data_IF_602576554549
#
_entry.id   IF_602576554549
#
_cell.length_a   1.000
_cell.length_b   1.000
_cell.length_c   1.000
_cell.angle_alpha   90.00
_cell.angle_beta   90.00
_cell.angle_gamma   90.00
#
_symmetry.space_group_name_H-M   'P 1'
#
loop_
_entity.id
_entity.type
_entity.pdbx_description
1 polymer ?
#
# COMPACT_ATOMS: atom_id res chain seq x y z
N UNK A 1 10.49 1.27 1.26
CA UNK A 1 10.09 1.26 -0.18
C UNK A 1 9.72 0.01 -0.29
N UNK A 2 8.50 -0.02 -1.27
CA UNK A 2 7.88 -1.20 -1.49
C UNK A 2 7.98 -0.85 -2.87
N UNK A 3 8.53 -2.55 -3.35
CA UNK A 3 8.54 -2.68 -4.96
C UNK A 3 7.67 -2.85 -5.29
N UNK A 4 6.97 -2.37 -6.39
CA UNK A 4 5.92 -2.68 -7.20
C UNK A 4 5.68 -3.44 -8.44
N UNK A 5 5.24 -4.63 -8.68
CA UNK A 5 4.91 -5.08 -9.86
C UNK A 5 3.50 -5.33 -10.44
N UNK A 6 3.67 -5.28 -11.75
CA UNK A 6 2.56 -5.81 -12.93
C UNK A 6 3.23 -7.61 -12.96
N UNK A 7 1.99 -8.01 -12.65
CA UNK A 7 3.00 -9.63 -12.83
C UNK A 7 2.20 -10.45 -14.34
N UNK A 8 1.36 -9.89 -14.74
CA UNK A 8 1.60 -10.79 -16.23
C UNK A 8 1.17 -9.79 -17.57
N UNK A 9 1.04 -8.71 -17.23
CA UNK A 9 1.31 -7.43 -18.96
C UNK A 9 2.56 -7.82 -19.21
N UNK A 10 2.26 -8.29 -20.43
CA UNK A 10 3.87 -8.43 -21.28
C UNK A 10 4.19 -6.86 -21.75
N UNK A 11 3.45 -7.04 -23.03
CA UNK A 11 3.78 -5.65 -23.62
C UNK A 11 2.45 -4.48 -23.49
N UNK A 12 2.71 -3.46 -23.85
CA UNK A 12 1.61 -2.25 -23.78
C UNK A 12 0.83 -1.89 -24.98
N UNK A 13 1.25 -2.23 -26.19
CA UNK A 13 0.76 -2.45 -27.27
C UNK A 13 1.65 -3.66 -28.23
N UNK A 14 1.44 -3.97 -29.38
CA UNK A 14 2.03 -5.22 -30.70
C UNK A 14 3.48 -4.30 -30.75
N UNK A 15 3.58 -3.14 -31.23
CA UNK A 15 4.39 -2.72 -32.24
C UNK A 15 5.68 -2.02 -31.24
N UNK A 16 5.83 -2.05 -29.66
CA UNK A 16 6.80 -2.00 -29.30
C UNK A 16 8.03 -2.93 -29.63
N UNK A 17 9.29 -2.75 -29.43
CA UNK A 17 10.08 -3.78 -30.02
C UNK A 17 10.54 -4.16 -28.97
N UNK A 18 11.48 -5.54 -29.02
CA UNK A 18 11.31 -6.34 -27.42
C UNK A 18 12.86 -6.97 -27.62
N UNK A 19 13.55 -7.15 -26.93
CA UNK A 19 14.86 -7.95 -27.30
C UNK A 19 14.64 -9.28 -27.60
N UNK A 20 15.43 -10.23 -28.24
CA UNK A 20 15.73 -11.42 -28.41
C UNK A 20 15.17 -12.24 -26.60
N UNK A 21 15.22 -12.10 -26.06
CA UNK A 21 15.54 -12.69 -24.57
C UNK A 21 13.88 -12.25 -24.27
N UNK A 22 13.27 -11.45 -24.53
CA UNK A 22 11.94 -11.35 -24.01
C UNK A 22 10.77 -12.00 -23.77
N UNK A 23 9.93 -12.46 -22.60
CA UNK A 23 9.03 -13.54 -22.50
C UNK A 23 7.92 -13.72 -23.87
N UNK A 24 7.70 -12.78 -24.62
CA UNK A 24 6.89 -12.66 -25.94
C UNK A 24 7.55 -13.31 -26.87
N UNK A 25 8.83 -13.20 -26.58
CA UNK A 25 9.52 -13.75 -28.11
C UNK A 25 9.82 -15.29 -27.81
N UNK A 26 10.48 -15.65 -26.43
CA UNK A 26 10.62 -17.17 -25.93
C UNK A 26 10.17 -18.03 -25.20
N UNK A 27 8.71 -17.31 -25.20
CA UNK A 27 7.34 -18.13 -24.61
C UNK A 27 5.93 -17.94 -25.59
N UNK A 28 6.42 -17.72 -26.63
CA UNK A 28 5.11 -17.04 -27.54
C UNK A 28 3.49 -17.96 -27.30
N UNK A 29 3.49 -19.58 -26.77
CA UNK A 29 2.57 -19.92 -26.64
C UNK A 29 1.60 -19.47 -25.52
N UNK A 30 2.33 -18.64 -24.46
CA UNK A 30 1.45 -18.47 -23.15
C UNK A 30 0.99 -16.65 -23.29
N UNK A 31 1.49 -16.10 -24.21
CA UNK A 31 0.94 -14.93 -25.14
C UNK A 31 -0.50 -14.94 -25.52
N UNK A 32 -1.31 -14.05 -24.81
CA UNK A 32 -2.40 -13.66 -25.50
C UNK A 32 -2.78 -12.38 -25.57
N UNK A 33 -2.75 -11.63 -26.99
CA UNK A 33 -3.73 -10.29 -27.51
C UNK A 33 -5.05 -10.46 -26.75
N UNK A 34 -4.96 -8.60 -26.47
CA UNK A 34 -5.97 -8.36 -25.75
C UNK A 34 -6.39 -6.92 -25.52
N UNK A 35 -7.22 -6.60 -26.82
CA UNK A 35 -7.08 -5.35 -27.22
C UNK A 35 -5.81 -4.75 -27.73
N UNK A 36 -5.54 -3.71 -27.67
CA UNK A 36 -3.25 -3.34 -28.02
C UNK A 36 -2.53 -4.15 -27.26
N UNK A 37 -2.62 -4.97 -26.48
CA UNK A 37 -1.51 -5.41 -25.24
C UNK A 37 -1.68 -6.46 -25.33
N UNK A 38 -0.80 -7.22 -25.15
CA UNK A 38 0.32 -8.54 -25.12
C UNK A 38 0.50 -9.04 -23.54
N UNK A 39 -0.40 -9.85 -23.02
CA UNK A 39 -0.04 -10.20 -21.65
C UNK A 39 0.46 -11.92 -21.63
N UNK A 40 0.83 -12.01 -20.86
CA UNK A 40 1.20 -13.01 -20.11
C UNK A 40 -0.30 -13.89 -19.78
N UNK A 41 -0.77 -15.49 -19.92
CA UNK A 41 -1.71 -15.79 -19.82
C UNK A 41 -1.59 -16.56 -18.03
N UNK A 42 -2.88 -15.67 -17.21
CA UNK A 42 -2.43 -16.33 -15.67
C UNK A 42 -2.88 -17.57 -15.43
N UNK A 43 -3.62 -18.09 -16.62
CA UNK A 43 -3.92 -19.15 -16.15
C UNK A 43 -3.19 -20.31 -16.44
N UNK A 44 -1.84 -20.39 -17.26
CA UNK A 44 -0.20 -20.78 -17.22
C UNK A 44 0.45 -21.35 -15.64
N UNK A 45 1.06 -22.36 -15.87
CA UNK A 45 1.89 -22.54 -14.51
C UNK A 45 3.17 -21.93 -14.56
N UNK A 46 3.28 -21.58 -15.90
CA UNK A 46 4.66 -20.92 -16.36
C UNK A 46 4.37 -19.29 -16.24
N UNK A 47 3.56 -18.88 -16.65
CA UNK A 47 3.15 -17.41 -16.14
C UNK A 47 3.07 -17.03 -14.50
N UNK A 48 2.75 -18.37 -13.91
CA UNK A 48 2.22 -17.50 -12.60
C UNK A 48 3.84 -18.26 -11.60
N UNK A 49 4.54 -19.07 -12.08
CA UNK A 49 6.15 -19.58 -10.99
C UNK A 49 6.72 -18.04 -11.69
N UNK A 50 6.98 -17.98 -12.59
CA UNK A 50 7.72 -16.62 -13.53
C UNK A 50 7.27 -15.37 -12.66
N UNK A 51 6.18 -15.46 -12.56
CA UNK A 51 5.99 -13.69 -12.25
C UNK A 51 6.34 -14.18 -10.65
N UNK A 52 6.49 -15.06 -9.92
CA UNK A 52 6.30 -15.14 -8.78
C UNK A 52 8.13 -15.26 -8.41
N UNK A 53 8.91 -15.94 -9.15
CA UNK A 53 10.20 -16.44 -9.30
C UNK A 53 10.72 -14.25 -8.99
N UNK A 54 10.67 -13.81 -10.04
CA UNK A 54 11.09 -11.96 -10.06
C UNK A 54 10.66 -11.34 -9.17
N UNK A 55 9.45 -11.76 -8.24
CA UNK A 55 9.12 -11.20 -6.92
C UNK A 55 10.10 -11.37 -5.75
N UNK A 56 9.85 -12.91 -5.90
CA UNK A 56 10.84 -13.50 -4.96
C UNK A 56 12.72 -13.18 -4.89
N UNK A 57 13.23 -13.39 -6.50
CA UNK A 57 14.68 -12.37 -6.77
C UNK A 57 14.78 -11.32 -6.30
N UNK A 58 13.60 -10.25 -6.35
CA UNK A 58 14.25 -9.16 -5.73
C UNK A 58 13.80 -9.60 -4.23
N UNK A 59 13.00 -9.91 -3.84
CA UNK A 59 12.69 -9.98 -2.62
C UNK A 59 14.32 -10.71 -1.56
N UNK A 60 14.52 -11.60 -2.41
CA UNK A 60 16.07 -11.92 -2.02
C UNK A 60 17.49 -10.87 -2.01
N UNK A 61 17.40 -9.79 -3.21
CA UNK A 61 18.55 -8.93 -3.33
C UNK A 61 18.25 -8.01 -2.86
N UNK A 62 17.13 -7.32 -2.40
CA UNK A 62 17.46 -6.08 -2.19
C UNK A 62 16.46 -5.80 -0.51
N UNK A 63 16.96 -4.78 -0.13
CA UNK A 63 16.29 -4.80 1.35
C UNK A 63 14.98 -3.61 0.93
N UNK A 64 14.11 -4.40 0.35
CA UNK A 64 12.89 -4.09 -0.07
C UNK A 64 11.82 -3.42 1.59
N UNK A 65 11.44 -2.83 1.88
CA UNK A 65 10.18 -3.04 3.14
C UNK A 65 8.96 -4.05 2.78
N UNK A 66 8.68 -4.08 1.62
CA UNK A 66 7.81 -4.69 1.39
C UNK A 66 7.48 -4.81 -0.75
N UNK A 67 6.46 -5.53 -0.45
CA UNK A 67 6.72 -6.40 -2.30
C UNK A 67 4.79 -5.41 -2.30
N UNK A 68 4.77 -4.76 -3.43
CA UNK A 68 3.17 -4.58 -4.17
C UNK A 68 2.91 -5.40 -5.30
N UNK A 69 1.26 -5.31 -5.16
CA UNK A 69 0.93 -5.88 -6.70
C UNK A 69 -0.30 -4.77 -6.28
N UNK A 70 -0.64 -4.37 -7.87
CA UNK A 70 -1.66 -3.39 -8.44
C UNK A 70 -2.95 -4.27 -8.75
N UNK A 71 -3.66 -3.46 -9.82
CA UNK A 71 -5.34 -4.17 -10.24
C UNK A 71 -5.24 -4.85 -11.05
N UNK A 72 -3.84 -5.36 -11.70
CA UNK A 72 -3.99 -5.84 -13.17
C UNK A 72 -3.28 -7.79 -12.97
N UNK A 73 -4.80 -7.94 -12.56
CA UNK A 73 -4.90 -9.46 -12.73
C UNK A 73 -5.25 -10.20 -14.06
N UNK A 74 -6.54 -10.32 -14.46
CA UNK A 74 -7.46 -10.43 -15.74
C UNK A 74 -7.42 -8.81 -16.45
N UNK A 75 -6.85 -8.71 -17.80
CA UNK A 75 -6.83 -7.28 -17.90
C UNK A 75 -8.40 -6.99 -17.98
N UNK A 76 -8.15 -5.70 -17.98
CA UNK A 76 -9.94 -4.60 -18.05
C UNK A 76 -10.47 -4.75 -19.32
N UNK A 77 -11.69 -5.29 -19.31
CA UNK A 77 -11.90 -5.46 -20.97
C UNK A 77 -12.62 -3.76 -20.70
N UNK A 78 -12.81 -3.65 -22.10
CA UNK A 78 -14.23 -2.34 -22.69
C UNK A 78 -15.42 -2.72 -22.08
N UNK A 79 -16.15 -1.71 -21.95
CA UNK A 79 -17.58 -2.14 -21.78
C UNK A 79 -18.84 -1.23 -22.63
N UNK A 80 -19.66 -2.13 -23.22
CA UNK A 80 -20.73 -1.28 -23.76
C UNK A 80 -21.24 -0.63 -22.83
N UNK A 81 -22.50 0.01 -23.76
CA UNK A 81 -23.73 1.24 -23.07
C UNK A 81 -24.44 0.75 -21.75
N UNK A 82 -24.80 -0.80 -22.20
CA UNK A 82 -25.25 -1.47 -21.06
C UNK A 82 -24.12 -2.33 -19.93
N UNK A 83 -23.19 -1.63 -20.08
CA UNK A 83 -21.86 -2.29 -19.11
C UNK A 83 -21.76 -3.34 -18.95
N UNK A 84 -22.13 -4.01 -20.21
CA UNK A 84 -21.81 -5.24 -20.52
C UNK A 84 -20.13 -5.89 -21.04
N UNK A 85 -19.22 -6.51 -20.78
CA UNK A 85 -17.79 -6.47 -20.74
C UNK A 85 -17.64 -7.17 -22.69
N UNK A 86 -17.27 -6.00 -23.62
CA UNK A 86 -17.03 -6.24 -24.61
C UNK A 86 -16.05 -7.68 -25.76
N UNK A 87 -14.87 -7.31 -24.47
CA UNK A 87 -13.76 -8.60 -24.12
C UNK A 87 -13.61 -9.77 -23.49
N UNK A 88 -14.13 -10.43 -23.66
CA UNK A 88 -13.48 -11.88 -23.19
C UNK A 88 -11.83 -12.14 -23.43
N UNK A 89 -11.33 -12.58 -21.83
CA UNK A 89 -9.93 -13.23 -22.40
C UNK A 89 -9.52 -14.42 -23.13
N UNK A 90 -9.13 -14.68 -24.25
CA UNK A 90 -8.49 -15.74 -25.10
C UNK A 90 -7.92 -16.69 -24.44
N UNK A 91 -8.36 -17.38 -23.04
CA UNK A 91 -7.96 -18.26 -22.70
C UNK A 91 -8.77 -20.04 -22.59
N UNK A 92 -9.77 -19.61 -22.54
CA UNK A 92 -11.18 -20.74 -22.58
C UNK A 92 -11.15 -21.25 -21.64
N UNK A 93 -11.20 -20.44 -20.53
CA UNK A 93 -11.35 -20.49 -18.49
C UNK A 93 -12.62 -19.64 -18.47
N UNK A 94 -13.48 -20.37 -17.86
CA UNK A 94 -14.44 -19.49 -17.01
C UNK A 94 -14.03 -19.06 -16.12
N UNK A 95 -14.97 -17.46 -15.48
CA UNK A 95 -14.59 -16.88 -14.41
C UNK A 95 -14.17 -17.29 -13.28
N UNK A 96 -14.70 -18.81 -12.95
CA UNK A 96 -14.35 -19.31 -11.14
C UNK A 96 -13.14 -20.03 -11.85
N UNK A 97 -12.83 -20.57 -12.82
CA UNK A 97 -11.08 -20.59 -13.25
C UNK A 97 -10.25 -20.26 -12.67
N UNK A 98 -10.71 -18.87 -13.63
CA UNK A 98 -9.72 -17.56 -13.79
C UNK A 98 -9.18 -17.17 -12.26
N UNK A 99 -10.35 -17.21 -11.47
CA UNK A 99 -10.54 -16.83 -10.03
C UNK A 99 -9.50 -18.06 -8.96
N UNK A 100 -9.62 -18.59 -9.15
CA UNK A 100 -8.46 -20.25 -8.44
C UNK A 100 -7.55 -20.03 -9.30
N UNK A 101 -6.66 -19.96 -9.96
CA UNK A 101 -5.28 -19.28 -10.51
C UNK A 101 -4.36 -17.98 -10.24
N UNK A 102 -5.47 -17.05 -9.86
CA UNK A 102 -4.94 -15.82 -9.30
C UNK A 102 -4.89 -16.08 -7.82
N UNK A 103 -5.91 -16.64 -7.34
CA UNK A 103 -6.08 -16.58 -5.70
C UNK A 103 -4.63 -17.72 -5.70
N UNK A 104 -4.59 -18.55 -6.13
CA UNK A 104 -3.84 -19.64 -6.04
C UNK A 104 -2.37 -18.32 -5.82
N UNK A 105 -1.72 -17.70 -7.36
CA UNK A 105 -0.70 -16.99 -6.77
C UNK A 105 -0.37 -16.11 -5.94
N UNK A 106 -1.87 -15.31 -5.73
CA UNK A 106 -2.32 -14.43 -4.22
C UNK A 106 -1.47 -14.96 -3.15
N UNK A 107 -1.84 -15.94 -2.90
CA UNK A 107 -1.64 -17.32 -1.51
C UNK A 107 -0.10 -17.53 -1.68
N UNK A 108 0.13 -17.63 -2.91
CA UNK A 108 1.87 -18.24 -3.22
C UNK A 108 2.66 -17.66 -3.08
N UNK A 109 2.77 -16.27 -3.46
CA UNK A 109 3.03 -14.98 -3.69
C UNK A 109 3.17 -14.74 -2.23
N UNK A 110 2.30 -14.15 -1.24
CA UNK A 110 2.38 -14.05 0.57
C UNK A 110 3.41 -14.64 1.22
N UNK A 111 2.94 -16.32 1.12
CA UNK A 111 3.35 -17.47 2.08
C UNK A 111 5.02 -17.30 1.50
N UNK A 112 5.23 -17.46 0.49
CA UNK A 112 6.59 -17.29 -0.27
C UNK A 112 7.81 -16.43 0.14
N UNK A 113 6.76 -14.89 0.06
CA UNK A 113 7.34 -13.38 0.50
C UNK A 113 7.61 -13.66 2.17
N UNK A 114 6.74 -14.22 2.76
CA UNK A 114 6.63 -14.34 4.20
C UNK A 114 7.99 -15.45 4.97
N UNK A 115 8.05 -16.44 3.75
CA UNK A 115 9.15 -17.42 4.23
C UNK A 115 10.20 -16.40 4.15
N UNK A 116 10.88 -16.13 3.04
CA UNK A 116 11.93 -15.47 2.74
C UNK A 116 12.62 -14.34 3.45
N UNK A 117 11.31 -12.97 3.97
CA UNK A 117 11.20 -12.28 4.85
C UNK A 117 10.01 -11.78 5.18
N UNK A 118 9.73 -12.43 6.22
CA UNK A 118 8.82 -12.24 7.34
C UNK A 118 8.43 -10.93 7.60
N UNK A 119 9.23 -9.83 7.39
CA UNK A 119 8.47 -8.44 8.04
C UNK A 119 8.52 -8.02 6.98
N UNK A 120 9.22 -8.19 5.89
CA UNK A 120 8.65 -7.25 4.56
C UNK A 120 7.21 -7.23 3.99
N UNK A 121 6.53 -6.29 4.08
CA UNK A 121 5.06 -6.09 3.93
C UNK A 121 4.59 -6.69 2.60
N UNK A 122 3.58 -7.27 2.78
CA UNK A 122 3.17 -7.61 1.07
C UNK A 122 1.31 -6.80 0.97
N UNK A 123 1.45 -6.05 -0.02
CA UNK A 123 0.59 -5.30 -0.66
C UNK A 123 -0.39 -5.18 -1.54
N UNK A 124 -1.73 -5.23 -1.47
CA UNK A 124 -2.22 -5.27 -2.90
C UNK A 124 -3.05 -4.25 -2.97
N UNK A 125 -3.24 -3.93 -4.22
CA UNK A 125 -4.34 -2.56 -4.79
C UNK A 125 -5.30 -3.00 -5.33
N UNK A 126 -6.02 -3.28 -5.16
CA UNK A 126 -7.12 -4.38 -5.95
C UNK A 126 -8.26 -2.60 -6.64
N UNK A 127 -8.86 -2.96 -7.23
CA UNK A 127 -10.10 -2.11 -7.90
C UNK A 127 -11.07 -1.79 -6.57
N UNK A 128 -11.40 -0.83 -6.56
CA UNK A 128 -12.58 -0.18 -5.51
C UNK A 128 -13.41 -0.75 -5.34
N UNK A 129 -14.19 -0.92 -5.78
CA UNK A 129 -15.33 -1.81 -6.23
C UNK A 129 -15.82 -2.99 -5.91
N UNK A 130 -15.93 -4.55 -5.29
CA UNK A 130 -15.39 -5.67 -5.28
C UNK A 130 -16.31 -6.43 -6.45
N UNK A 131 -17.16 -5.70 -6.72
CA UNK A 131 -18.43 -6.37 -7.36
C UNK A 131 -19.51 -4.99 -7.44
N UNK A 132 -20.59 -5.07 -8.41
CA UNK A 132 -21.32 -4.17 -8.36
C UNK A 132 -22.47 -4.48 -7.82
N UNK A 133 -22.69 -2.70 -6.76
CA UNK A 133 -23.56 -3.17 -6.07
C UNK A 133 -23.42 -3.43 -4.68
N UNK A 134 -21.81 -3.47 -4.49
CA UNK A 134 -21.39 -3.91 -3.03
C UNK A 134 -20.09 -3.03 -2.80
N UNK A 135 -20.38 -2.24 -1.81
CA UNK A 135 -21.68 -2.20 -0.58
C UNK A 135 -22.82 -1.42 -1.25
N UNK A 136 -23.80 -2.10 -0.88
CA UNK A 136 -25.56 -1.56 -1.77
C UNK A 136 -25.51 -0.08 -1.81
N UNK A 137 -25.87 0.30 -3.27
CA UNK A 137 -25.78 1.70 -3.71
C UNK A 137 -24.86 2.11 -4.52
N UNK A 138 -23.49 1.20 -4.63
CA UNK A 138 -22.42 1.50 -5.42
C UNK A 138 -22.64 0.95 -6.84
N UNK A 139 -22.67 1.46 -7.97
CA UNK A 139 -22.20 1.03 -9.40
C UNK A 139 -21.15 0.85 -9.60
N UNK A 140 -21.03 -0.02 -10.38
CA UNK A 140 -19.62 -0.38 -11.29
C UNK A 140 -20.20 -1.04 -12.90
N UNK A 141 -19.20 -0.39 -14.19
CA UNK A 141 -19.58 -1.16 -15.19
C UNK A 141 -18.41 -2.24 -15.12
N UNK A 142 -17.58 -2.24 -14.45
CA UNK A 142 -16.62 -3.37 -13.97
C UNK A 142 -16.50 -4.14 -13.02
N UNK A 143 -17.06 -5.47 -13.24
CA UNK A 143 -16.98 -6.59 -12.10
C UNK A 143 -16.04 -7.24 -11.84
N UNK A 144 -14.82 -6.78 -10.74
CA UNK A 144 -13.40 -7.00 -10.30
C UNK A 144 -13.64 -8.49 -9.85
N UNK A 145 -14.38 -8.77 -9.25
CA UNK A 145 -14.47 -10.44 -9.18
C UNK A 145 -14.64 -11.36 -10.23
N UNK A 146 -15.50 -10.85 -11.30
CA UNK A 146 -15.60 -11.99 -12.18
C UNK A 146 -14.77 -11.50 -13.39
N UNK A 147 -14.61 -9.97 -14.39
CA UNK A 147 -13.52 -9.87 -15.00
C UNK A 147 -11.99 -10.06 -14.88
N UNK A 148 -11.88 -9.51 -14.00
CA UNK A 148 -10.42 -9.49 -13.34
C UNK A 148 -10.33 -10.94 -12.75
N UNK A 149 -10.87 -11.37 -12.42
CA UNK A 149 -10.77 -12.64 -11.36
C UNK A 149 -9.92 -12.16 -10.14
N UNK A 150 -10.44 -10.90 -9.96
CA UNK A 150 -9.55 -10.38 -8.65
C UNK A 150 -10.86 -10.85 -7.17
N UNK A 151 -10.41 -11.87 -6.59
CA UNK A 151 -11.25 -11.80 -5.03
C UNK A 151 -10.96 -11.09 -4.22
N UNK A 152 -10.50 -9.88 -3.84
CA UNK A 152 -9.92 -9.07 -2.70
C UNK A 152 -10.49 -9.21 -1.51
N UNK A 153 -11.76 -9.60 -1.53
CA UNK A 153 -12.26 -9.90 -0.42
C UNK A 153 -11.79 -10.96 0.48
N UNK A 154 -12.06 -11.83 -0.28
CA UNK A 154 -11.38 -13.56 0.30
C UNK A 154 -10.28 -13.12 0.40
N UNK A 155 -8.95 -12.69 -0.23
CA UNK A 155 -7.75 -12.42 -0.04
C UNK A 155 -6.92 -11.91 1.38
N UNK A 156 -7.99 -10.42 1.43
CA UNK A 156 -8.13 -9.93 2.92
C UNK A 156 -8.56 -10.54 4.44
N UNK A 157 -9.44 -11.36 3.59
CA UNK A 157 -10.52 -12.63 4.74
C UNK A 157 -9.30 -13.06 5.61
N UNK A 158 -8.57 -14.31 4.34
CA UNK A 158 -7.78 -15.66 4.50
C UNK A 158 -6.09 -15.12 5.08
N UNK A 159 -6.05 -13.69 4.72
CA UNK A 159 -4.70 -12.61 5.43
C UNK A 159 -3.62 -12.88 4.29
N UNK A 160 -3.84 -13.24 3.23
CA UNK A 160 -3.32 -13.26 2.00
C UNK A 160 -2.46 -12.26 1.42
N UNK A 161 -2.42 -11.06 2.41
CA UNK A 161 -1.60 -9.86 2.27
C UNK A 161 -1.64 -8.94 3.90
N UNK A 162 -0.76 -8.23 3.93
CA UNK A 162 -0.37 -7.65 4.74
C UNK A 162 -1.15 -6.54 5.27
N UNK A 163 -1.67 -6.00 3.92
CA UNK A 163 -2.23 -4.83 3.82
C UNK A 163 -3.27 -4.90 2.31
N UNK A 164 -4.27 -4.39 2.53
CA UNK A 164 -5.31 -3.91 0.97
C UNK A 164 -5.31 -2.78 0.74
N UNK A 165 -4.90 -2.09 -0.18
CA UNK A 165 -5.10 -0.49 -1.14
C UNK A 165 -6.23 -0.49 -2.03
N UNK A 166 -7.10 -0.67 -1.81
CA UNK A 166 -8.22 -0.81 -2.70
C UNK A 166 -8.15 1.16 -3.11
N UNK A 167 -8.46 0.99 -4.64
CA UNK A 167 -8.50 2.24 -5.51
C UNK A 167 -9.99 2.75 -5.39
N UNK A 168 -10.07 3.90 -4.39
CA UNK A 168 -11.34 4.23 -3.65
C UNK A 168 -10.78 5.86 -4.57
N UNK A 169 -10.97 5.66 -6.06
CA UNK A 169 -10.47 7.36 -6.55
C UNK A 169 -11.70 7.92 -6.59
N UNK A 170 -12.91 7.50 -6.00
CA UNK A 170 -14.31 8.81 -6.36
C UNK A 170 -13.93 9.47 -5.31
N UNK A 171 -14.94 10.78 -5.50
CA UNK A 171 -15.40 11.63 -4.20
C UNK A 171 -16.01 11.08 -3.22
N UNK A 172 -15.87 11.64 -2.06
CA UNK A 172 -16.48 11.54 -0.66
C UNK A 172 -17.85 11.41 -1.24
N UNK A 173 -18.68 12.69 -2.11
CA UNK A 173 -20.18 12.02 -2.10
C UNK A 173 -20.17 11.79 -3.47
N UNK A 174 -21.61 11.01 -3.53
CA UNK A 174 -22.02 10.37 -4.92
C UNK A 174 -22.10 8.63 -4.97
N UNK A 175 -22.38 7.86 -5.67
CA UNK A 175 -22.73 6.76 -5.72
C UNK A 175 -21.55 5.81 -5.51
N UNK A 176 -20.31 6.19 -5.58
CA UNK A 176 -19.09 5.52 -5.20
C UNK A 176 -18.69 6.15 -4.04
N UNK A 177 -19.25 6.72 -3.34
CA UNK A 177 -18.63 7.54 -2.32
C UNK A 177 -17.81 7.00 -1.19
N UNK A 178 -16.16 7.65 -1.36
CA UNK A 178 -15.08 7.28 -0.63
C UNK A 178 -15.66 6.84 0.63
N UNK A 179 -16.22 7.23 1.73
CA UNK A 179 -16.33 6.89 3.10
C UNK A 179 -17.36 5.59 3.37
N UNK A 180 -18.42 5.63 2.22
CA UNK A 180 -18.94 4.28 2.04
C UNK A 180 -18.14 3.44 1.58
N UNK A 181 -17.74 2.94 0.61
CA UNK A 181 -16.39 2.20 0.44
C UNK A 181 -15.14 1.79 1.42
N UNK A 182 -14.54 2.78 1.82
CA UNK A 182 -13.83 2.63 3.08
C UNK A 182 -14.46 2.19 3.86
N UNK A 183 -15.34 2.40 4.76
CA UNK A 183 -16.29 1.64 5.50
C UNK A 183 -16.35 0.09 5.52
N UNK A 184 -16.89 -0.11 4.29
CA UNK A 184 -17.58 -1.39 3.71
C UNK A 184 -15.87 -2.12 3.67
N UNK A 185 -15.21 -1.43 3.06
CA UNK A 185 -13.31 -2.54 3.14
C UNK A 185 -13.28 -2.90 4.27
N UNK A 186 -13.31 -1.86 5.49
CA UNK A 186 -12.48 -2.32 6.94
C UNK A 186 -13.21 -2.90 7.69
N UNK A 187 -14.49 -3.62 7.13
CA UNK A 187 -15.59 -4.49 7.95
C UNK A 187 -15.28 -5.61 7.07
N UNK A 188 -14.25 -5.46 6.07
CA UNK A 188 -14.11 -7.13 5.11
C UNK A 188 -12.95 -8.15 6.18
N UNK A 189 -12.09 -7.24 6.94
CA UNK A 189 -11.75 -8.32 7.60
C UNK A 189 -10.44 -7.80 8.42
N UNK A 190 -9.63 -8.31 8.98
CA UNK A 190 -8.41 -7.27 10.23
C UNK A 190 -7.12 -6.98 9.87
N UNK A 191 -6.83 -6.91 8.45
CA UNK A 191 -5.45 -6.64 8.14
C UNK A 191 -5.86 -5.37 8.01
N UNK A 192 -5.16 -4.08 7.79
CA UNK A 192 -4.94 -2.87 7.52
C UNK A 192 -5.71 -2.84 6.39
N UNK A 193 -6.55 -1.73 5.83
CA UNK A 193 -6.76 -1.20 4.89
C UNK A 193 -6.48 0.43 4.54
N UNK A 194 -5.56 0.34 3.42
CA UNK A 194 -5.07 1.74 3.28
C UNK A 194 -5.60 2.57 1.77
N UNK A 195 -6.51 3.06 1.70
CA UNK A 195 -7.36 3.06 0.67
C UNK A 195 -6.28 4.32 -0.60
N UNK A 196 -6.37 3.62 -1.81
CA UNK A 196 -6.03 4.42 -2.38
C UNK A 196 -6.64 5.72 -3.35
N UNK A 197 -6.13 6.71 -2.67
CA UNK A 197 -6.39 8.09 -3.14
C UNK A 197 -6.22 8.59 -4.59
N UNK A 198 -7.04 9.03 -5.12
CA UNK A 198 -6.62 9.67 -6.66
C UNK A 198 -6.27 11.08 -6.74
N UNK A 199 -5.32 11.42 -6.12
CA UNK A 199 -4.80 12.82 -6.21
C UNK A 199 -4.17 13.87 -7.47
N UNK A 200 -3.92 12.44 -8.42
CA UNK A 200 -3.53 12.53 -9.46
C UNK A 200 -5.12 13.02 -10.40
N UNK A 201 -6.48 13.22 -9.40
CA UNK A 201 -7.25 13.61 -10.49
C UNK A 201 -7.72 15.14 -10.19
N UNK A 202 -6.66 16.00 -9.06
CA UNK A 202 -7.13 17.20 -9.06
C UNK A 202 -7.39 17.52 -10.07
N UNK A 203 -7.78 18.84 -10.62
CA UNK A 203 -7.89 19.23 -11.91
C UNK A 203 -7.04 18.75 -13.19
N UNK A 204 -7.50 17.89 -13.65
CA UNK A 204 -7.56 16.45 -14.21
C UNK A 204 -8.38 16.61 -15.38
N UNK A 205 -7.98 16.46 -16.82
CA UNK A 205 -9.09 15.96 -17.30
C UNK A 205 -10.28 15.11 -17.31
N UNK A 206 -9.95 13.97 -16.27
CA UNK A 206 -11.04 13.36 -16.14
C UNK A 206 -12.06 13.68 -14.65
N UNK A 207 -11.52 14.89 -14.12
CA UNK A 207 -12.33 15.27 -12.94
C UNK A 207 -11.99 16.85 -13.32
N UNK A 208 -12.53 17.86 -13.63
CA UNK A 208 -11.61 18.94 -13.82
C UNK A 208 -11.91 19.82 -12.41
N UNK A 209 -13.12 19.72 -11.66
CA UNK A 209 -13.87 20.15 -10.63
C UNK A 209 -13.41 19.93 -9.63
N UNK A 210 -12.33 18.69 -9.23
CA UNK A 210 -11.45 18.13 -7.73
C UNK A 210 -10.95 19.15 -7.24
N UNK A 211 -11.26 19.70 -5.89
CA UNK A 211 -10.28 20.45 -5.73
C UNK A 211 -9.21 20.05 -4.78
N UNK A 212 -8.58 20.22 -3.90
CA UNK A 212 -7.11 19.85 -3.46
C UNK A 212 -7.91 19.45 -1.73
N UNK A 213 -8.74 20.35 -1.49
CA UNK A 213 -9.26 19.80 -0.15
C UNK A 213 -10.27 18.64 -0.33
N UNK A 214 -10.62 18.00 -1.37
CA UNK A 214 -11.19 16.37 -1.63
C UNK A 214 -9.87 15.82 -0.91
N UNK A 215 -9.01 15.89 -1.13
CA UNK A 215 -7.52 15.10 -0.85
C UNK A 215 -7.74 14.91 0.51
N UNK A 216 -7.38 16.34 1.26
CA UNK A 216 -7.15 16.63 2.68
C UNK A 216 -8.43 15.89 3.48
N UNK A 217 -9.96 16.04 3.24
CA UNK A 217 -11.07 15.23 3.30
C UNK A 217 -10.82 13.92 3.81
N UNK A 218 -10.33 13.35 2.52
CA UNK A 218 -9.89 12.13 2.56
C UNK A 218 -8.87 11.08 3.27
N UNK A 219 -8.25 12.22 3.46
CA UNK A 219 -6.75 11.57 4.12
C UNK A 219 -7.60 11.65 5.81
N UNK A 220 -8.14 12.45 5.88
CA UNK A 220 -9.11 12.52 7.85
C UNK A 220 -9.65 11.83 8.09
N UNK A 221 -10.60 11.51 6.64
CA UNK A 221 -11.54 10.21 6.41
C UNK A 221 -11.15 8.74 6.93
N UNK A 222 -9.80 8.46 6.25
CA UNK A 222 -8.93 7.66 6.49
C UNK A 222 -8.26 7.35 7.92
N UNK A 223 -7.84 8.59 9.02
CA UNK A 223 -7.99 8.81 9.89
C UNK A 223 -8.71 8.17 11.07
N UNK A 224 -10.40 8.37 10.48
CA UNK A 224 -11.37 9.02 11.79
C UNK A 224 -12.42 7.29 11.22
N UNK A 225 -12.14 6.93 10.32
CA UNK A 225 -12.90 5.43 9.56
C UNK A 225 -12.98 4.28 10.28
N UNK A 226 -13.87 3.83 10.99
CA UNK A 226 -13.28 2.26 11.48
C UNK A 226 -12.21 2.20 12.29
N UNK A 227 -12.33 0.73 13.19
CA UNK A 227 -11.67 0.30 14.07
C UNK A 227 -10.00 -0.28 13.56
N UNK A 228 -9.36 -0.32 12.08
CA UNK A 228 -8.30 -0.76 11.86
C UNK A 228 -7.29 0.17 12.07
N UNK A 229 -5.57 -0.20 11.54
CA UNK A 229 -5.30 0.39 11.66
C UNK A 229 -4.87 1.38 10.37
N UNK A 230 -4.77 2.82 10.77
CA UNK A 230 -4.92 3.53 9.81
C UNK A 230 -3.94 4.36 8.93
N UNK A 231 -4.03 4.73 7.40
CA UNK A 231 -3.05 5.17 6.22
C UNK A 231 -3.76 5.21 5.58
N UNK A 232 -2.99 5.44 4.10
CA UNK A 232 -3.51 5.85 2.52
C UNK A 232 -2.32 5.69 1.44
N UNK A 233 -3.00 5.53 0.13
CA UNK A 233 -1.74 5.84 -0.44
C UNK A 233 -2.32 6.50 -1.90
N UNK A 234 -1.03 7.58 -1.89
CA UNK A 234 -1.52 8.16 -3.12
C UNK A 234 -1.35 7.86 -4.67
N UNK A 235 -2.01 8.35 -5.30
CA UNK A 235 -1.82 8.00 -6.77
C UNK A 235 -2.12 9.43 -7.34
N UNK A 236 -0.71 9.97 -7.71
CA UNK A 236 0.18 9.30 -7.55
C UNK A 236 1.14 10.47 -7.33
N UNK A 237 2.56 10.14 -7.58
CA UNK A 237 3.65 11.18 -6.90
C UNK A 237 3.94 12.04 -7.87
N UNK A 238 4.12 12.03 -8.72
CA UNK A 238 3.42 13.28 -9.94
C UNK A 238 2.62 14.16 -9.70
N UNK A 239 1.55 14.03 -8.92
CA UNK A 239 0.72 15.27 -8.27
C UNK A 239 1.26 15.64 -7.36
N UNK A 240 1.84 15.20 -6.63
CA UNK A 240 2.26 15.67 -4.92
C UNK A 240 3.43 17.10 -5.24
N UNK A 241 4.20 15.87 -6.38
CA UNK A 241 5.94 17.04 -7.08
C UNK A 241 5.08 18.30 -7.59
N UNK A 242 4.00 17.89 -8.61
CA UNK A 242 3.51 19.50 -9.01
C UNK A 242 2.57 20.11 -8.08
N UNK A 243 2.91 20.29 -7.17
CA UNK A 243 2.00 20.84 -6.31
C UNK A 243 0.32 20.97 -6.81
N UNK A 244 -0.06 19.84 -7.18
CA UNK A 244 -1.33 19.89 -8.33
C UNK A 244 -2.52 20.93 -7.36
N UNK A 245 -3.17 22.04 -7.67
CA UNK A 245 -4.01 22.84 -7.17
C UNK A 245 -4.14 23.21 -5.37
N UNK A 246 -2.37 23.45 -5.19
CA UNK A 246 -2.18 23.55 -3.63
C UNK A 246 -1.95 22.29 -2.47
N UNK A 247 -2.16 21.08 -3.34
CA UNK A 247 -2.63 20.22 -2.86
C UNK A 247 -1.06 19.76 -1.48
N UNK A 248 0.26 19.61 -2.24
CA UNK A 248 1.28 19.36 -1.08
C UNK A 248 1.72 20.42 -0.33
N UNK A 249 1.06 21.85 -0.54
CA UNK A 249 1.12 22.46 1.17
C UNK A 249 -0.02 22.83 1.53
N UNK A 250 -1.31 21.89 1.69
CA UNK A 250 -2.17 21.68 2.40
C UNK A 250 -1.76 20.67 3.61
N UNK A 251 -1.48 19.71 2.37
CA UNK A 251 -0.58 18.46 3.65
C UNK A 251 0.71 18.73 4.05
N UNK A 252 1.52 19.68 4.21
CA UNK A 252 2.39 19.75 4.80
C UNK A 252 1.73 20.57 5.95
N UNK A 253 1.01 21.34 5.52
CA UNK A 253 0.15 22.36 6.87
C UNK A 253 -0.21 21.77 7.99
N UNK A 254 -1.39 21.10 6.72
CA UNK A 254 -2.91 20.33 7.91
C UNK A 254 -2.64 19.08 8.33
N UNK A 255 -2.14 18.22 7.36
CA UNK A 255 -2.16 16.73 7.29
C UNK A 255 -0.44 15.68 8.04
N UNK A 256 0.19 16.34 7.25
CA UNK A 256 1.69 15.59 7.56
C UNK A 256 2.21 16.36 8.42
N UNK A 257 1.90 17.06 9.62
CA UNK A 257 2.65 18.06 10.58
C UNK A 257 4.31 16.93 11.74
N UNK A 258 3.33 15.74 11.78
CA UNK A 258 4.32 15.38 12.84
C UNK A 258 4.98 13.60 11.91
N UNK A 259 6.32 13.73 12.53
CA UNK A 259 6.69 11.98 12.10
C UNK A 259 5.95 10.97 12.33
N UNK A 260 5.43 9.93 11.74
CA UNK A 260 4.66 8.99 12.02
C UNK A 260 5.25 7.32 11.75
N UNK A 261 5.15 6.39 12.63
CA UNK A 261 5.45 4.89 12.02
C UNK A 261 4.12 4.40 11.51
N UNK A 262 5.03 3.54 11.08
CA UNK A 262 4.36 2.41 10.23
C UNK A 262 3.65 1.68 11.28
N UNK A 263 2.43 1.17 11.05
CA UNK A 263 1.77 0.26 12.33
C UNK A 263 2.44 -1.12 12.33
N UNK A 264 2.14 -1.78 13.15
CA UNK A 264 2.70 -3.06 13.55
C UNK A 264 2.55 -4.21 12.93
N UNK A 265 3.27 -5.51 12.13
CA UNK A 265 2.51 -6.56 12.36
C UNK A 265 2.15 -7.67 13.55
N UNK A 266 1.41 -7.30 13.98
CA UNK A 266 1.27 -8.05 15.34
C UNK A 266 0.86 -9.37 14.69
N UNK A 267 0.29 -10.10 13.80
CA UNK A 267 -0.10 -11.38 12.84
C UNK A 267 1.09 -12.06 12.55
N UNK A 268 2.31 -11.01 12.31
CA UNK A 268 3.60 -12.07 12.29
C UNK A 268 4.47 -11.86 13.21
N UNK A 269 4.67 -10.93 14.10
CA UNK A 269 5.19 -10.88 15.77
C UNK A 269 4.77 -9.89 16.35
N UNK A 270 4.46 -10.46 17.62
CA UNK A 270 4.15 -9.78 18.70
C UNK A 270 5.55 -9.44 19.70
N UNK A 271 6.69 -10.21 19.24
CA UNK A 271 7.62 -9.52 20.46
C UNK A 271 8.14 -8.20 19.84
N UNK A 272 8.57 -7.67 21.46
CA UNK A 272 8.75 -6.47 21.64
C UNK A 272 10.65 -6.65 21.87
N UNK A 273 10.92 -5.64 21.02
CA UNK A 273 12.63 -5.08 21.05
C UNK A 273 12.83 -4.91 22.60
N UNK A 274 13.89 -4.47 22.81
CA UNK A 274 14.20 -3.96 24.01
C UNK A 274 14.43 -2.59 24.61
N UNK A 275 13.98 -2.14 25.69
CA UNK A 275 14.19 -0.87 25.67
C UNK A 275 15.30 -0.30 25.45
N UNK A 276 15.56 0.91 24.95
CA UNK A 276 17.22 1.89 24.58
C UNK A 276 17.47 2.68 26.02
N UNK A 277 18.61 2.50 26.81
CA UNK A 277 18.68 3.57 27.58
C UNK A 277 18.85 4.83 27.57
N UNK A 278 18.23 5.69 27.80
CA UNK A 278 18.07 6.78 27.02
C UNK A 278 18.76 8.08 28.12
N UNK A 279 19.91 8.97 27.44
CA UNK A 279 20.42 10.19 28.58
C UNK A 279 20.30 11.45 27.90
N UNK A 280 19.50 12.28 28.40
CA UNK A 280 19.40 13.73 27.83
C UNK A 280 20.18 14.69 28.40
N UNK A 281 21.34 15.53 27.81
CA UNK A 281 21.64 16.38 28.37
C UNK A 281 21.64 18.03 27.42
N UNK A 282 21.76 18.88 28.52
CA UNK A 282 22.17 20.42 27.90
C UNK A 282 20.67 21.69 28.53
N UNK A 283 21.86 22.81 29.01
CA UNK A 283 20.87 23.72 29.44
C UNK A 283 20.16 24.60 28.31
N UNK A 284 18.97 25.30 28.46
CA UNK A 284 19.08 26.39 28.34
C UNK A 284 17.70 26.05 26.57
N UNK A 285 18.27 26.35 25.18
CA UNK A 285 17.19 26.00 24.02
C UNK A 285 17.36 24.78 23.54
N UNK A 286 17.93 24.20 24.01
CA UNK A 286 19.05 22.78 22.97
C UNK A 286 18.91 21.57 24.07
N UNK A 287 18.77 20.30 23.80
CA UNK A 287 18.67 19.25 24.17
C UNK A 287 19.47 17.89 23.45
N UNK A 288 20.76 17.63 23.68
CA UNK A 288 21.36 16.13 23.19
C UNK A 288 20.78 14.83 24.01
N UNK A 289 20.01 14.38 23.40
CA UNK A 289 19.72 12.93 23.45
C UNK A 289 20.66 11.81 22.68
N UNK A 290 20.74 11.22 23.71
CA UNK A 290 21.65 10.01 23.24
C UNK A 290 21.19 8.61 23.96
N UNK A 291 20.90 7.69 22.98
CA UNK A 291 20.50 6.20 23.55
C UNK A 291 21.37 5.02 22.91
N UNK A 292 21.39 3.80 23.95
CA UNK A 292 22.05 2.85 24.01
C UNK A 292 21.31 2.16 22.50
N UNK A 293 22.00 1.83 21.33
CA UNK A 293 21.60 0.77 20.50
C UNK A 293 21.08 -0.64 20.63
N UNK A 294 20.03 -1.41 20.09
CA UNK A 294 19.23 -2.06 20.59
C UNK A 294 19.44 -3.20 19.49
N UNK A 295 19.59 -4.06 19.52
CA UNK A 295 19.78 -5.51 18.46
C UNK A 295 18.30 -5.85 18.30
N UNK A 296 18.20 -5.95 16.54
CA UNK A 296 17.07 -6.17 16.29
C UNK A 296 16.19 -4.87 15.89
N UNK A 297 16.40 -3.82 16.36
CA UNK A 297 15.95 -2.48 15.97
C UNK A 297 16.32 -2.09 14.42
N UNK A 298 15.31 -1.94 13.77
CA UNK A 298 15.44 -1.15 12.28
C UNK A 298 15.41 0.96 12.44
N UNK A 299 14.97 0.94 13.56
CA UNK A 299 14.65 2.47 13.63
C UNK A 299 14.39 2.60 15.47
N UNK A 300 14.86 3.99 15.23
CA UNK A 300 14.05 4.53 17.00
C UNK A 300 12.96 5.65 16.30
N UNK A 301 11.97 5.76 17.34
CA UNK A 301 10.96 6.87 17.42
C UNK A 301 11.34 7.74 18.41
N UNK A 302 11.25 8.81 18.59
CA UNK A 302 11.83 9.93 19.11
C UNK A 302 10.58 10.81 19.16
N UNK A 303 10.29 10.46 20.83
CA UNK A 303 9.37 11.91 20.67
C UNK A 303 9.38 12.44 21.82
N UNK A 304 9.18 13.88 22.00
CA UNK A 304 9.15 15.06 23.20
C UNK A 304 8.01 15.28 23.82
N UNK A 305 7.92 15.67 24.62
CA UNK A 305 6.69 16.07 25.63
C UNK A 305 6.73 17.99 25.68
N UNK A 306 5.61 18.19 24.68
CA UNK A 306 5.20 20.01 25.20
C UNK A 306 3.96 20.43 26.25
N UNK A 307 4.12 20.95 27.39
CA UNK A 307 2.59 20.77 28.14
C UNK A 307 2.35 19.36 27.99
N UNK A 308 1.13 19.04 27.98
CA UNK A 308 0.39 18.06 27.80
C UNK A 308 0.56 17.11 26.79
N UNK A 309 0.88 17.18 25.31
CA UNK A 309 1.14 16.81 24.12
C UNK A 309 2.15 15.97 24.50
N UNK A 310 2.47 14.82 23.67
CA UNK A 310 3.39 14.20 23.05
C UNK A 310 3.38 14.48 21.84
N UNK A 311 4.37 14.30 21.13
CA UNK A 311 4.37 14.75 19.43
C UNK A 311 5.88 13.33 19.32
N UNK A 312 5.72 12.57 18.05
CA UNK A 312 6.69 11.77 17.63
C UNK A 312 7.71 13.10 16.49
N UNK A 313 8.62 13.52 16.88
CA UNK A 313 9.44 14.39 16.62
C UNK A 313 10.19 14.29 15.52
N UNK A 314 10.86 12.75 15.77
CA UNK A 314 11.48 12.33 14.49
C UNK A 314 11.03 10.73 14.55
N UNK A 315 11.57 10.03 13.54
CA UNK A 315 11.83 8.65 13.22
C UNK A 315 12.87 8.93 12.89
N UNK A 316 14.06 7.78 13.23
CA UNK A 316 15.65 7.57 12.55
C UNK A 316 16.06 6.25 12.29
N UNK A 317 16.69 6.09 11.17
CA UNK A 317 17.23 4.94 10.82
C UNK A 317 18.18 3.88 12.29
N UNK A 318 18.46 2.85 12.89
CA UNK A 318 18.97 1.90 13.60
C UNK A 318 19.99 2.60 13.96
N UNK A 319 21.19 3.41 12.77
CA UNK A 319 22.47 3.60 13.23
C UNK A 319 22.13 4.78 13.92
N UNK A 320 21.43 5.68 14.35
CA UNK A 320 21.35 6.90 14.77
C UNK A 320 21.01 6.72 16.54
N UNK A 321 22.06 6.91 17.19
CA UNK A 321 21.97 7.26 18.50
C UNK A 321 22.29 8.22 19.47
N UNK A 322 21.79 9.17 18.29
CA UNK A 322 21.72 10.90 18.89
C UNK A 322 20.60 11.20 18.96
N UNK A 323 20.35 12.61 18.85
CA UNK A 323 19.69 13.59 18.48
C UNK A 323 19.73 14.92 19.45
N UNK A 324 20.04 15.81 18.30
CA UNK A 324 20.01 17.19 18.67
C UNK A 324 18.15 18.22 18.48
N UNK A 325 17.66 17.70 19.68
CA UNK A 325 16.30 18.58 20.01
C UNK A 325 16.42 20.38 20.34
N UNK A 326 15.75 21.05 19.24
CA UNK A 326 15.49 22.68 19.82
C UNK A 326 14.25 22.51 20.76
N UNK A 327 14.19 23.68 21.12
CA UNK A 327 13.71 23.84 22.11
C UNK A 327 13.43 23.27 23.57
N UNK A 328 12.17 23.58 24.88
CA UNK A 328 12.65 23.41 26.15
C UNK A 328 11.66 22.21 26.47
N UNK A 329 11.70 20.60 26.06
CA UNK A 329 10.33 19.37 26.12
C UNK A 329 10.62 19.21 27.28
N UNK A 330 9.66 19.57 27.81
CA UNK A 330 9.54 18.87 29.60
C UNK A 330 9.60 17.34 29.55
N UNK A 331 9.58 16.74 28.61
CA UNK A 331 10.26 15.14 28.62
C UNK A 331 10.90 14.44 26.86
N UNK A 332 11.72 13.62 27.15
CA UNK A 332 12.20 13.22 26.03
C UNK A 332 11.85 11.48 26.30
N UNK A 333 11.01 10.78 24.76
CA UNK A 333 10.96 9.34 25.46
C UNK A 333 11.75 8.64 23.87
N UNK A 334 12.39 8.13 23.87
CA UNK A 334 12.88 6.76 22.67
C UNK A 334 12.22 5.82 22.80
N UNK A 335 11.76 5.08 21.71
CA UNK A 335 11.49 3.62 21.41
C UNK A 335 12.44 3.16 20.28
N UNK A 336 12.61 1.80 20.41
CA UNK A 336 12.92 0.94 19.51
C UNK A 336 12.18 0.84 18.98
N UNK A 337 12.20 0.39 17.29
CA UNK A 337 11.47 -0.04 16.38
C UNK A 337 11.62 -1.31 15.50
N UNK A 338 11.43 -2.25 15.49
CA UNK A 338 11.82 -3.69 15.06
C UNK A 338 11.76 -3.36 13.36
N UNK A 339 11.12 -4.47 12.65
CA UNK A 339 11.37 -4.50 11.17
C UNK A 339 10.39 -4.48 10.84
N UNK A 340 9.06 -5.47 12.03
CA UNK A 340 7.97 -5.43 12.15
C UNK A 340 6.52 -4.32 12.38
N UNK A 341 7.55 -3.39 12.86
CA UNK A 341 7.24 -1.69 13.14
C UNK A 341 6.72 -1.86 15.06
N UNK A 342 6.45 -3.25 15.47
CA UNK A 342 6.66 -3.22 16.85
C UNK A 342 7.54 -1.96 17.77
N UNK A 343 6.59 -1.63 18.59
CA UNK A 343 8.03 -0.88 19.57
C UNK A 343 8.01 -1.19 21.09
N UNK A 344 8.77 -0.92 21.41
CA UNK A 344 9.72 -1.37 22.78
C UNK A 344 8.75 -0.16 23.11
N UNK A 345 9.23 -0.63 24.91
CA UNK A 345 8.86 0.47 26.21
C UNK A 345 9.28 1.30 25.76
N UNK A 346 8.52 2.67 26.22
CA UNK A 346 9.41 4.11 25.95
C UNK A 346 10.35 4.02 27.15
N UNK A 347 11.39 4.24 26.80
CA UNK A 347 12.35 5.21 27.40
C UNK A 347 12.33 6.64 27.70
N UNK A 348 11.92 7.45 28.98
CA UNK A 348 11.79 8.59 29.12
C UNK A 348 12.91 9.27 30.23
N UNK A 349 13.04 10.57 29.93
CA UNK A 349 13.62 11.29 30.97
C UNK A 349 13.29 12.32 30.67
N UNK A 350 12.31 13.25 32.19
CA UNK A 350 11.77 13.96 32.66
C UNK A 350 12.67 15.18 32.79
N UNK A 351 12.68 16.21 32.58
CA UNK A 351 13.63 17.79 32.31
C UNK A 351 13.40 18.73 33.05
#
# INVERSE_FOLDING_TARGET
VHAWFNPFRALPNTTMRTSGSHVSRTHPSVIRRFKSYQWMDPASSFTRQRALSVILDVTRRYDVDGIHIDDYFYPYPDVDKNGRPKQQFPDGKSPSQRRRYVDSFVQQMYTSVKQLKPWARVGISPFGIWKPGVPSGTTASINAYEHLAADSRKWLQRGWCDYLSPQLYWRIEGPQSYTRLLSWWRSQGRRPVWPGIATARIKSTEDPGRPASEIINQVQLSRTTGRNYAGHVHWSMKSLKQNRGGVSSLLTKKTYTTAALVPPMPWMSQAKPASPLLKATGSGSNVLARWSPVRGASKYAIQARYGRLWYTVKVLPASATSLKLSGKPEAIAVRAVDRYGTTSNPSVVAR
#
